data_IF_294473756104
#
_entry.id   IF_294473756104
#
_cell.length_a   1.000
_cell.length_b   1.000
_cell.length_c   1.000
_cell.angle_alpha   90.00
_cell.angle_beta   90.00
_cell.angle_gamma   90.00
#
_symmetry.space_group_name_H-M   'P 1'
#
loop_
_entity.id
_entity.type
_entity.pdbx_description
1 polymer ?
#
# COMPACT_ATOMS: atom_id res chain seq x y z
N UNK A 1 -14.94 9.06 1.27
CA UNK A 1 -13.79 9.02 0.81
C UNK A 1 -12.64 8.93 1.92
N UNK A 2 -12.57 7.69 2.31
CA UNK A 2 -11.41 7.62 3.50
C UNK A 2 -10.12 8.29 3.32
N UNK A 3 -9.21 8.88 4.14
CA UNK A 3 -8.17 9.65 4.10
C UNK A 3 -7.18 8.71 5.03
N UNK A 4 -7.11 8.05 3.79
CA UNK A 4 -6.26 6.68 3.57
C UNK A 4 -5.00 7.21 3.08
N UNK A 5 -4.20 7.16 4.20
CA UNK A 5 -2.66 8.11 3.62
C UNK A 5 -1.56 6.77 3.05
N UNK A 6 -2.44 5.61 2.49
CA UNK A 6 -1.87 4.50 1.76
C UNK A 6 -1.52 4.83 0.36
N UNK A 7 -0.83 4.30 -0.39
CA UNK A 7 -0.27 4.49 -1.96
C UNK A 7 -0.68 3.72 -2.60
N UNK A 8 -1.31 4.55 -3.52
CA UNK A 8 -2.48 3.35 -4.12
C UNK A 8 -2.05 2.09 -4.96
N UNK A 9 -0.51 1.83 -5.49
CA UNK A 9 0.03 0.46 -5.44
C UNK A 9 0.11 -0.72 -4.00
N UNK A 10 0.00 -0.16 -2.98
CA UNK A 10 -0.27 -0.81 -1.83
C UNK A 10 -1.73 -1.35 -1.95
N UNK A 11 -2.88 -0.47 -2.09
CA UNK A 11 -4.13 -0.49 -1.69
C UNK A 11 -4.63 -1.34 -2.60
N UNK A 12 -4.30 -1.48 -4.40
CA UNK A 12 -4.38 -2.53 -4.84
C UNK A 12 -3.38 -3.84 -4.62
N UNK A 13 -2.37 -3.80 -4.17
CA UNK A 13 -1.61 -4.66 -3.78
C UNK A 13 -2.59 -6.16 -2.89
N UNK A 14 -3.12 -5.02 -1.57
CA UNK A 14 -3.53 -5.61 -0.51
C UNK A 14 -5.38 -6.42 -1.00
N UNK A 15 -5.88 -5.79 -2.01
CA UNK A 15 -6.93 -5.91 -2.36
C UNK A 15 -6.95 -7.17 -3.49
N UNK A 16 -5.99 -7.72 -3.56
CA UNK A 16 -5.36 -9.40 -4.58
C UNK A 16 -5.17 -10.42 -3.32
N UNK A 17 -4.67 -9.82 -2.13
CA UNK A 17 -4.58 -10.75 -1.27
C UNK A 17 -5.67 -11.77 -0.28
N UNK A 18 -5.54 -13.19 -0.32
CA UNK A 18 -6.25 -13.21 0.63
C UNK A 18 -5.84 -13.42 2.26
N UNK A 19 -6.73 -13.32 3.55
CA UNK A 19 -6.59 -13.17 4.54
C UNK A 19 -5.66 -14.57 5.06
N UNK A 20 -4.81 -14.12 6.16
CA UNK A 20 -3.63 -15.06 6.17
C UNK A 20 -2.11 -14.68 5.08
N UNK A 21 -2.43 -14.20 3.44
CA UNK A 21 -1.13 -14.15 3.02
C UNK A 21 -0.21 -13.11 3.59
N UNK A 22 1.39 -13.95 2.83
CA UNK A 22 1.92 -12.95 2.90
C UNK A 22 3.12 -12.82 1.35
N UNK A 23 3.02 -11.48 1.17
CA UNK A 23 3.66 -10.63 -0.26
C UNK A 23 4.60 -9.87 -0.13
N UNK A 24 5.34 -9.45 -1.03
CA UNK A 24 6.31 -9.11 -1.30
C UNK A 24 5.52 -7.65 -2.51
N UNK A 25 5.52 -6.40 -2.22
CA UNK A 25 5.28 -5.80 -3.52
C UNK A 25 6.72 -4.63 -4.12
N UNK A 26 6.78 -4.77 -4.95
CA UNK A 26 7.59 -4.09 -5.82
C UNK A 26 6.82 -2.53 -6.25
N UNK A 27 6.66 -1.54 -5.92
CA UNK A 27 6.05 -0.80 -6.30
C UNK A 27 6.66 0.44 -6.93
N UNK A 28 6.31 0.99 -8.10
CA UNK A 28 6.95 1.95 -8.59
C UNK A 28 6.49 3.58 -8.42
N UNK A 29 7.41 4.27 -8.61
CA UNK A 29 6.78 5.81 -8.06
C UNK A 29 6.05 6.25 -8.32
N UNK A 30 5.05 6.21 -9.48
CA UNK A 30 3.68 6.45 -10.32
C UNK A 30 2.74 5.85 -9.16
N UNK A 31 2.76 4.92 -8.68
CA UNK A 31 1.81 3.93 -8.04
C UNK A 31 2.67 4.58 -6.20
N UNK A 32 3.22 4.88 -5.70
CA UNK A 32 3.69 5.57 -4.61
C UNK A 32 3.90 6.88 -4.47
N UNK A 33 5.15 7.77 -4.10
CA UNK A 33 5.11 8.93 -3.89
C UNK A 33 5.59 10.06 -5.47
N UNK A 34 5.52 9.14 -6.32
CA UNK A 34 5.63 10.02 -7.84
C UNK A 34 7.41 10.71 -7.50
N UNK A 35 6.96 12.08 -8.22
CA UNK A 35 8.40 12.69 -8.49
C UNK A 35 8.92 13.35 -7.24
N UNK A 36 7.94 13.78 -6.00
CA UNK A 36 8.24 14.31 -5.27
C UNK A 36 8.92 13.86 -3.63
N UNK A 37 8.39 12.27 -3.87
CA UNK A 37 8.95 11.73 -2.52
C UNK A 37 8.09 12.24 -1.53
N UNK A 38 8.04 11.67 -0.01
CA UNK A 38 7.29 12.19 0.84
C UNK A 38 7.83 12.96 1.75
N UNK A 39 9.16 14.11 1.18
CA UNK A 39 9.66 15.10 2.29
C UNK A 39 10.29 14.69 3.59
N UNK A 40 10.33 13.17 3.76
CA UNK A 40 11.05 12.88 5.36
C UNK A 40 11.97 11.61 4.63
N UNK A 41 11.32 10.22 4.37
CA UNK A 41 11.71 9.00 3.98
C UNK A 41 12.54 8.17 2.61
N UNK A 42 11.46 9.11 1.87
CA UNK A 42 11.12 8.07 0.83
C UNK A 42 11.26 9.06 -0.34
N UNK A 43 12.52 9.27 -0.93
CA UNK A 43 13.52 9.94 -2.09
C UNK A 43 12.81 10.38 -3.38
N UNK A 44 12.77 11.08 -4.10
CA UNK A 44 12.01 11.34 -5.26
C UNK A 44 12.47 10.31 -6.50
N UNK A 45 11.17 10.33 -7.13
CA UNK A 45 11.31 8.93 -8.18
C UNK A 45 11.75 7.59 -7.34
N UNK A 46 11.62 7.24 -6.44
CA UNK A 46 11.94 5.95 -5.48
C UNK A 46 11.13 5.10 -5.71
N UNK A 47 11.64 3.54 -6.45
CA UNK A 47 10.65 2.32 -6.00
C UNK A 47 10.86 1.98 -4.58
N UNK A 48 10.05 1.47 -4.03
CA UNK A 48 9.32 1.15 -2.74
C UNK A 48 8.88 -0.89 -2.65
N UNK A 49 9.39 -1.12 -1.69
CA UNK A 49 9.45 -2.45 -1.62
C UNK A 49 9.07 -2.65 -0.25
N UNK A 50 7.72 -3.39 0.10
CA UNK A 50 7.27 -3.57 0.71
C UNK A 50 6.92 -5.17 0.89
N UNK A 51 7.26 -5.66 2.44
CA UNK A 51 6.59 -6.54 2.92
C UNK A 51 5.59 -7.05 3.68
N UNK A 52 4.10 -7.43 3.44
CA UNK A 52 3.00 -7.28 3.27
C UNK A 52 2.61 -8.93 3.95
N UNK A 53 1.91 -8.93 5.20
CA UNK A 53 0.98 -9.73 5.52
C UNK A 53 -0.22 -9.11 5.95
N UNK A 54 -0.95 -9.72 5.29
CA UNK A 54 -3.04 -9.33 5.76
C UNK A 54 -3.17 -10.52 6.99
N UNK A 55 -3.40 -10.08 8.06
CA UNK A 55 -3.24 -10.64 9.05
C UNK A 55 -5.12 -10.84 9.48
N UNK A 56 -6.09 -10.41 8.90
CA UNK A 56 -7.66 -9.66 8.71
C UNK A 56 -8.47 -8.99 7.62
N UNK A 57 -9.49 -9.37 7.23
CA UNK A 57 -10.01 -9.31 6.48
C UNK A 57 -11.65 -8.64 7.65
N UNK A 58 -11.89 -7.49 7.72
CA UNK A 58 -13.64 -7.15 8.67
C UNK A 58 -14.42 -6.43 7.66
N UNK A 59 -15.46 -7.10 7.95
CA UNK A 59 -16.55 -6.83 7.18
C UNK A 59 -17.44 -5.42 8.05
N UNK A 60 -17.08 -4.13 8.20
CA UNK A 60 -17.64 -3.05 8.94
C UNK A 60 -19.42 -2.74 7.98
N UNK A 61 -20.34 -4.23 8.54
CA UNK A 61 -21.65 -3.83 8.75
C UNK A 61 -21.95 -3.13 9.85
N UNK A 62 -23.14 -2.18 9.95
CA UNK A 62 -23.71 -1.68 10.73
C UNK A 62 -24.82 -2.09 10.84
N UNK A 63 -25.93 -2.61 11.68
CA UNK A 63 -27.11 -3.50 11.67
C UNK A 63 -27.99 -2.01 11.08
#
# INVERSE_FOLDING_TARGET
MSKSNVISGLEEGISMMREGEKARFIIPPYLAWGLLGDEDKVPMRSIVVYDVELISVEDLYYD
#
